data_IF_469665021313
#
_entry.id   IF_469665021313
#
_cell.length_a   1.000
_cell.length_b   1.000
_cell.length_c   1.000
_cell.angle_alpha   90.00
_cell.angle_beta   90.00
_cell.angle_gamma   90.00
#
_symmetry.space_group_name_H-M   'P 1'
#
loop_
_entity.id
_entity.type
_entity.pdbx_description
1 polymer ?
#
# COMPACT_ATOMS: atom_id res chain seq x y z
N UNK A 1 -22.15 22.09 -14.66
CA UNK A 1 -21.12 21.53 -13.94
C UNK A 1 -20.79 20.33 -14.77
N UNK A 2 -19.42 20.42 -15.64
CA UNK A 2 -18.97 19.88 -16.22
C UNK A 2 -18.59 18.41 -15.76
N UNK A 3 -18.90 17.26 -16.05
CA UNK A 3 -18.29 15.91 -15.07
C UNK A 3 -17.32 16.00 -15.72
N UNK A 4 -16.77 16.07 -14.81
CA UNK A 4 -15.10 15.18 -15.54
C UNK A 4 -14.89 13.83 -16.19
N UNK A 5 -14.59 13.86 -17.17
CA UNK A 5 -14.80 12.39 -17.81
C UNK A 5 -13.89 11.44 -16.93
N UNK A 6 -14.21 10.88 -16.72
CA UNK A 6 -12.99 9.51 -16.12
C UNK A 6 -12.35 8.89 -17.21
N UNK A 7 -10.99 9.14 -17.10
CA UNK A 7 -10.14 8.81 -18.43
C UNK A 7 -9.72 7.37 -17.64
N UNK A 8 -9.55 6.30 -19.06
CA UNK A 8 -9.31 5.18 -18.53
C UNK A 8 -8.15 4.43 -17.67
N UNK A 9 -6.86 5.79 -18.27
CA UNK A 9 -5.74 5.74 -17.33
C UNK A 9 -5.47 6.07 -15.95
N UNK A 10 -6.62 7.18 -16.38
CA UNK A 10 -6.59 7.14 -14.47
C UNK A 10 -7.01 5.83 -13.29
N UNK A 11 -8.49 5.22 -14.14
CA UNK A 11 -8.65 3.87 -13.43
C UNK A 11 -7.51 3.02 -13.50
N UNK A 12 -6.82 2.58 -14.56
CA UNK A 12 -5.91 1.93 -14.50
C UNK A 12 -4.33 2.68 -13.27
N UNK A 13 -4.19 3.74 -12.74
CA UNK A 13 -3.08 4.06 -12.08
C UNK A 13 -3.91 3.74 -10.89
N UNK A 14 -5.08 3.96 -10.74
CA UNK A 14 -5.88 3.84 -9.25
C UNK A 14 -5.80 2.54 -9.08
N UNK A 15 -6.09 1.16 -9.93
CA UNK A 15 -5.63 0.21 -9.58
C UNK A 15 -4.57 -0.81 -9.41
N UNK A 16 -3.52 0.41 -10.36
CA UNK A 16 -2.23 -0.61 -10.14
C UNK A 16 -1.54 0.33 -8.30
N UNK A 17 -2.03 1.38 -8.12
CA UNK A 17 -1.99 1.57 -6.66
C UNK A 17 -2.43 1.08 -5.91
N UNK A 18 -3.55 0.97 -5.71
CA UNK A 18 -4.39 -0.77 -5.17
C UNK A 18 -3.48 -1.65 -4.74
N UNK A 19 -3.31 -2.45 -6.11
CA UNK A 19 -2.32 -3.32 -5.85
C UNK A 19 -1.00 -3.70 -5.11
N UNK A 20 0.01 -2.64 -5.26
CA UNK A 20 0.95 -2.03 -4.36
C UNK A 20 0.78 -2.04 -3.15
N UNK A 21 -0.21 -1.37 -2.91
CA UNK A 21 -0.50 -1.69 -1.54
C UNK A 21 -1.46 -2.82 -0.67
N UNK A 22 -1.94 -3.64 -1.34
CA UNK A 22 -1.98 -4.53 -0.82
C UNK A 22 -0.89 -5.94 -1.06
N UNK A 23 0.12 -5.45 -1.95
CA UNK A 23 1.61 -6.40 -1.78
C UNK A 23 2.02 -6.10 -0.67
N UNK A 24 2.15 -4.64 -0.36
CA UNK A 24 2.86 -4.26 0.81
C UNK A 24 2.24 -4.77 2.33
N UNK A 25 1.04 -4.87 1.99
CA UNK A 25 0.11 -5.79 3.11
C UNK A 25 0.22 -6.81 3.42
N UNK A 26 0.68 -7.79 1.91
CA UNK A 26 1.17 -8.93 2.25
C UNK A 26 2.29 -9.63 3.09
N UNK A 27 3.07 -8.61 2.03
CA UNK A 27 4.38 -8.77 3.45
C UNK A 27 4.13 -8.08 4.86
N UNK A 28 3.51 -7.48 5.47
CA UNK A 28 3.67 -7.09 6.57
C UNK A 28 2.84 -8.17 7.18
N UNK A 29 2.01 -8.94 6.54
CA UNK A 29 1.06 -9.76 7.23
C UNK A 29 2.27 -11.40 7.51
N UNK A 30 3.08 -11.58 6.24
CA UNK A 30 3.68 -12.31 6.72
C UNK A 30 4.85 -12.34 7.70
N UNK A 31 5.29 -11.10 8.25
CA UNK A 31 6.04 -10.63 8.97
C UNK A 31 5.21 -10.70 10.31
N UNK A 32 4.23 -10.63 10.97
CA UNK A 32 3.48 -10.48 12.15
C UNK A 32 3.25 -12.24 12.46
N UNK A 33 2.77 -13.09 11.18
CA UNK A 33 2.77 -14.73 11.49
C UNK A 33 4.62 -14.98 12.20
N UNK A 34 5.73 -14.73 11.55
CA UNK A 34 6.75 -14.91 11.93
C UNK A 34 6.89 -14.51 13.67
N UNK A 35 6.75 -13.26 13.76
CA UNK A 35 6.85 -12.69 15.12
C UNK A 35 5.91 -13.31 16.32
N UNK A 36 4.93 -13.31 15.70
CA UNK A 36 3.52 -14.05 16.45
C UNK A 36 4.05 -15.06 17.83
N UNK A 37 5.17 -16.16 17.60
CA UNK A 37 5.30 -17.02 18.46
C UNK A 37 6.91 -15.98 19.64
N UNK A 38 7.04 -15.48 18.90
CA UNK A 38 8.28 -15.21 19.58
C UNK A 38 8.67 -13.69 19.64
N UNK A 39 8.40 -12.76 19.47
CA UNK A 39 7.97 -11.06 19.38
C UNK A 39 6.31 -10.57 19.09
N UNK A 40 5.38 -10.92 19.99
CA UNK A 40 3.77 -10.70 20.29
C UNK A 40 4.00 -8.71 20.07
N UNK A 41 4.87 -8.32 21.15
CA UNK A 41 4.72 -6.62 20.65
C UNK A 41 5.27 -6.29 19.29
N UNK A 42 6.24 -6.99 18.57
CA UNK A 42 6.55 -6.59 16.87
C UNK A 42 5.81 -6.91 16.55
N UNK A 43 4.79 -8.06 16.72
CA UNK A 43 3.51 -8.35 16.10
C UNK A 43 2.43 -7.53 15.86
N UNK A 44 2.48 -7.01 16.94
CA UNK A 44 1.03 -5.92 17.47
C UNK A 44 1.31 -4.89 16.81
N UNK A 45 2.45 -3.94 16.69
CA UNK A 45 3.21 -3.01 16.04
C UNK A 45 2.73 -3.18 14.58
N UNK A 46 3.35 -4.24 13.72
CA UNK A 46 2.90 -4.37 12.25
C UNK A 46 1.44 -4.58 12.35
N UNK A 47 0.37 -5.13 12.83
CA UNK A 47 -1.07 -5.13 12.96
C UNK A 47 -1.75 -3.65 12.72
N UNK A 48 -0.70 -2.73 13.92
CA UNK A 48 -1.48 -1.35 13.54
C UNK A 48 -0.83 -0.60 11.67
N UNK A 49 0.71 -0.91 11.97
CA UNK A 49 1.00 -0.33 10.58
C UNK A 49 0.29 -1.03 9.26
N UNK A 50 -0.29 -2.48 9.49
CA UNK A 50 -1.12 -2.56 8.27
C UNK A 50 -2.00 -2.13 8.42
N UNK A 51 -3.17 -1.44 9.12
CA UNK A 51 -4.30 -0.93 9.36
C UNK A 51 -4.09 0.22 8.65
N UNK A 52 -2.66 1.02 8.73
CA UNK A 52 -2.48 2.55 7.95
C UNK A 52 -2.96 2.24 6.84
N UNK A 53 -2.09 1.19 6.20
CA UNK A 53 -1.99 1.04 5.07
C UNK A 53 -3.29 0.59 4.33
N UNK A 54 -3.96 -0.22 4.89
CA UNK A 54 -5.64 -0.53 4.78
C UNK A 54 -6.55 1.56 4.70
N UNK A 55 -5.69 2.40 5.74
CA UNK A 55 -6.52 3.98 5.59
C UNK A 55 -5.99 4.48 4.45
N UNK A 56 -5.11 4.29 3.97
CA UNK A 56 -4.00 5.02 2.60
C UNK A 56 -4.65 4.30 1.60
N UNK A 57 -5.02 2.59 1.26
CA UNK A 57 -5.56 2.42 -0.02
C UNK A 57 -6.93 2.72 0.23
N UNK A 58 -7.66 3.32 1.38
CA UNK A 58 -9.28 3.73 1.11
C UNK A 58 -9.41 5.00 0.56
N UNK A 59 -8.06 5.88 0.88
CA UNK A 59 -7.93 7.16 0.35
C UNK A 59 -7.67 7.56 -0.77
N UNK A 60 -7.63 5.84 -1.35
CA UNK A 60 -7.63 6.25 -3.16
C UNK A 60 -8.33 6.57 -4.06
N UNK A 61 -8.82 7.87 -4.63
CA UNK A 61 -9.79 8.14 -5.45
C UNK A 61 -9.58 8.14 -7.17
N UNK A 62 -10.02 7.48 -8.14
CA UNK A 62 -9.85 8.17 -9.66
C UNK A 62 -9.89 9.18 -10.08
N UNK A 63 -10.45 9.90 -9.40
CA UNK A 63 -10.27 11.74 -8.97
C UNK A 63 -9.14 11.98 -9.17
N UNK A 64 -8.56 11.63 -8.10
CA UNK A 64 -7.23 11.86 -7.62
C UNK A 64 -5.61 10.89 -8.00
N UNK A 65 -5.47 11.19 -9.74
CA UNK A 65 -4.57 11.10 -10.34
C UNK A 65 -3.17 10.88 -9.14
N UNK A 66 -2.77 12.57 -9.07
CA UNK A 66 -1.48 12.95 -7.98
C UNK A 66 -1.62 11.71 -7.09
N UNK A 67 -2.34 11.48 -6.07
CA UNK A 67 -2.26 10.38 -5.08
C UNK A 67 -1.75 9.19 -5.80
N UNK A 68 -2.47 8.76 -6.17
CA UNK A 68 -2.29 7.12 -7.57
C UNK A 68 -0.41 7.23 -7.92
N UNK A 69 -0.45 8.16 -8.64
CA UNK A 69 1.21 8.17 -9.01
C UNK A 69 2.20 8.06 -8.28
N UNK A 70 1.74 8.87 -6.81
CA UNK A 70 2.92 8.94 -5.59
C UNK A 70 3.15 7.94 -5.00
N UNK A 71 1.89 7.01 -4.66
CA UNK A 71 1.61 5.91 -4.33
C UNK A 71 2.48 4.53 -5.21
N UNK A 72 2.70 5.19 -6.52
CA UNK A 72 3.25 3.95 -7.49
C UNK A 72 4.84 4.34 -7.48
N UNK A 73 4.64 5.63 -7.21
CA UNK A 73 6.72 6.05 -7.05
C UNK A 73 7.09 5.43 -5.77
N UNK A 74 6.39 5.81 -4.81
CA UNK A 74 7.02 5.37 -3.68
C UNK A 74 7.26 3.60 -3.28
N UNK A 75 5.81 3.20 -3.33
CA UNK A 75 5.46 1.72 -3.09
C UNK A 75 6.20 1.06 -4.05
N UNK A 76 5.66 1.31 -5.53
CA UNK A 76 6.32 0.09 -6.36
C UNK A 76 7.63 -0.52 -6.43
N UNK A 77 8.84 0.66 -6.09
CA UNK A 77 9.88 0.21 -6.12
C UNK A 77 10.31 -1.27 -4.60
N UNK A 78 9.97 -0.68 -3.23
CA UNK A 78 9.37 -1.18 -2.25
C UNK A 78 9.28 -2.78 -2.33
N UNK A 79 7.94 -2.93 -2.76
CA UNK A 79 7.30 -4.26 -2.90
C UNK A 79 7.66 -5.03 -3.72
N UNK A 80 8.73 -4.37 -4.63
CA UNK A 80 9.56 -5.11 -5.36
C UNK A 80 11.05 -5.61 -4.43
N UNK A 81 11.28 -5.92 -3.85
CA UNK A 81 12.65 -6.15 -2.94
C UNK A 81 12.12 -6.04 -1.36
N UNK A 82 12.31 -7.14 -0.54
CA UNK A 82 11.48 -7.07 0.62
C UNK A 82 12.70 -6.42 1.36
N UNK A 83 14.14 -6.57 1.18
CA UNK A 83 15.02 -5.94 1.76
C UNK A 83 14.77 -4.58 2.01
N UNK A 84 14.72 -3.46 1.15
CA UNK A 84 14.57 -2.59 0.89
C UNK A 84 12.83 -2.04 1.29
N UNK A 85 11.93 -2.67 1.19
CA UNK A 85 10.80 -3.08 1.75
C UNK A 85 11.34 -2.35 3.27
N UNK A 86 11.41 -3.21 4.18
CA UNK A 86 12.04 -3.38 5.75
C UNK A 86 12.88 -1.88 6.25
N UNK A 87 13.26 -1.90 5.18
CA UNK A 87 14.87 -0.45 5.12
C UNK A 87 13.92 0.74 5.71
N UNK A 88 12.77 0.69 4.77
CA UNK A 88 12.50 2.04 4.58
C UNK A 88 10.73 2.05 5.08
N UNK A 89 10.01 1.05 5.64
CA UNK A 89 8.83 0.84 6.26
C UNK A 89 8.59 1.33 8.05
#
# INVERSE_FOLDING_TARGET
MAEQEISYDAILRTEIAIEILNQARAIVTARVYELEGTDPEGADALRRRRRDLIAVQHSVAVADRETAENLIALWGPRVKDEARFWAEF
#
